data_IF_747258519716
#
_entry.id   IF_747258519716
#
_cell.length_a   1.000
_cell.length_b   1.000
_cell.length_c   1.000
_cell.angle_alpha   90.00
_cell.angle_beta   90.00
_cell.angle_gamma   90.00
#
_symmetry.space_group_name_H-M   'P 1'
#
loop_
_entity.id
_entity.type
_entity.pdbx_description
1 polymer ?
#
# COMPACT_ATOMS: atom_id res chain seq x y z
N UNK A 1 1.17 31.81 -9.27
CA UNK A 1 1.71 30.51 -8.16
C UNK A 1 1.21 29.30 -8.38
N UNK A 2 2.15 27.91 -9.20
CA UNK A 2 1.47 26.86 -9.01
C UNK A 2 1.68 25.99 -7.40
N UNK A 3 0.43 25.58 -7.65
CA UNK A 3 0.41 25.07 -6.20
C UNK A 3 0.92 23.85 -6.29
N UNK A 4 1.98 23.74 -5.31
CA UNK A 4 2.84 22.46 -5.18
C UNK A 4 1.47 21.20 -4.70
N UNK A 5 1.86 20.20 -5.82
CA UNK A 5 0.68 19.07 -5.45
C UNK A 5 1.27 18.30 -4.10
N UNK A 6 0.61 17.73 -4.05
CA UNK A 6 0.52 16.88 -2.67
C UNK A 6 1.15 15.79 -2.61
N UNK A 7 2.11 15.28 -1.49
CA UNK A 7 3.12 14.24 -1.20
C UNK A 7 2.20 13.06 -0.97
N UNK A 8 2.71 11.89 -1.37
CA UNK A 8 1.39 10.52 -1.06
C UNK A 8 2.41 9.85 -0.28
N UNK A 9 1.79 9.42 0.67
CA UNK A 9 2.53 8.25 1.69
C UNK A 9 2.28 6.56 0.87
N UNK A 10 3.21 5.92 0.45
CA UNK A 10 2.83 4.76 -0.09
C UNK A 10 2.87 3.66 0.91
N UNK A 11 1.93 2.78 0.51
CA UNK A 11 2.37 1.26 1.33
C UNK A 11 1.89 0.25 0.28
N UNK A 12 2.73 -0.53 0.51
CA UNK A 12 2.66 -1.47 -0.10
C UNK A 12 1.83 -2.81 0.21
N UNK A 13 0.98 -3.33 -0.50
CA UNK A 13 0.15 -4.43 0.46
C UNK A 13 0.60 -5.84 0.16
N UNK A 14 0.80 -7.19 0.69
CA UNK A 14 0.88 -8.50 0.36
C UNK A 14 0.31 -9.81 1.57
N UNK A 15 0.28 -10.82 0.90
CA UNK A 15 -0.11 -11.75 1.87
C UNK A 15 0.83 -12.86 1.76
N UNK A 16 1.39 -13.55 3.17
CA UNK A 16 2.36 -14.80 2.65
C UNK A 16 2.41 -15.70 1.71
N UNK A 17 1.56 -15.86 0.75
CA UNK A 17 1.27 -17.01 -0.16
C UNK A 17 1.02 -16.35 -1.40
N UNK A 18 1.40 -15.17 -1.51
CA UNK A 18 1.46 -14.51 -2.89
C UNK A 18 2.99 -14.22 -3.50
N UNK A 19 3.16 -13.75 -4.42
CA UNK A 19 4.54 -13.91 -5.34
C UNK A 19 4.69 -12.15 -4.74
N UNK A 20 6.27 -12.41 -4.06
CA UNK A 20 6.75 -11.34 -3.55
C UNK A 20 7.03 -10.19 -4.81
N UNK A 21 7.19 -10.70 -6.45
CA UNK A 21 7.96 -10.63 -7.47
C UNK A 21 7.16 -9.29 -8.30
N UNK A 22 5.39 -9.07 -7.64
CA UNK A 22 4.43 -8.29 -7.78
C UNK A 22 4.57 -6.91 -7.59
N UNK A 23 4.83 -7.49 -5.87
CA UNK A 23 5.86 -5.81 -5.11
C UNK A 23 6.51 -5.11 -5.66
N UNK A 24 7.80 -5.67 -5.97
CA UNK A 24 8.89 -4.81 -6.46
C UNK A 24 8.95 -4.09 -8.16
N UNK A 25 7.57 -4.84 -8.85
CA UNK A 25 7.33 -4.06 -9.88
C UNK A 25 5.95 -2.78 -10.03
N UNK A 26 5.09 -3.28 -8.86
CA UNK A 26 4.06 -1.97 -8.36
C UNK A 26 5.02 -1.06 -8.37
N UNK A 27 5.75 -1.24 -7.05
CA UNK A 27 6.97 -0.04 -6.57
C UNK A 27 7.37 0.52 -7.15
N UNK A 28 8.14 0.31 -8.44
CA UNK A 28 8.43 1.44 -9.55
C UNK A 28 7.35 1.91 -10.36
N UNK A 29 6.49 1.15 -10.98
CA UNK A 29 4.94 1.28 -11.56
C UNK A 29 4.33 2.93 -10.68
N UNK A 30 3.97 2.47 -9.13
CA UNK A 30 3.55 3.53 -8.72
C UNK A 30 4.36 4.94 -8.67
N UNK A 31 4.91 4.44 -7.84
CA UNK A 31 6.09 5.91 -7.99
C UNK A 31 6.22 6.44 -9.38
N UNK A 32 6.57 5.51 -10.13
CA UNK A 32 7.00 6.69 -11.55
C UNK A 32 5.65 7.34 -11.95
N UNK A 33 4.31 6.33 -11.96
CA UNK A 33 2.94 6.95 -12.19
C UNK A 33 2.49 8.61 -11.25
N UNK A 34 2.73 8.45 -9.99
CA UNK A 34 2.55 9.66 -8.90
C UNK A 34 3.63 10.57 -9.48
N UNK A 35 4.56 10.28 -9.78
CA UNK A 35 6.12 11.56 -10.39
C UNK A 35 5.43 11.74 -11.52
N UNK A 36 4.87 11.16 -12.57
CA UNK A 36 4.54 11.96 -13.63
C UNK A 36 3.60 12.98 -13.59
N UNK A 37 2.55 12.49 -12.72
CA UNK A 37 0.90 13.14 -12.14
C UNK A 37 1.83 14.63 -11.49
N UNK A 38 2.98 14.65 -11.00
CA UNK A 38 3.61 15.49 -10.29
C UNK A 38 3.61 15.56 -8.86
N UNK A 39 3.44 14.65 -8.07
CA UNK A 39 3.21 13.78 -6.98
C UNK A 39 4.43 13.60 -6.23
N UNK A 40 5.14 14.30 -5.27
CA UNK A 40 6.30 13.43 -4.32
C UNK A 40 6.00 12.36 -3.83
N UNK A 41 6.51 11.71 -2.87
CA UNK A 41 6.21 9.93 -2.92
C UNK A 41 6.72 9.82 -1.43
N UNK A 42 6.76 9.71 -0.66
CA UNK A 42 6.82 8.76 0.79
C UNK A 42 7.17 7.60 1.00
N UNK A 43 8.08 6.44 1.43
CA UNK A 43 8.05 5.05 1.20
C UNK A 43 8.78 5.06 2.24
N UNK A 44 8.56 3.53 2.78
CA UNK A 44 8.98 2.35 3.55
C UNK A 44 10.45 2.42 3.17
N UNK A 45 11.68 1.99 3.60
CA UNK A 45 12.41 1.07 3.10
C UNK A 45 12.18 -0.25 1.88
N UNK A 46 12.75 -0.98 1.09
CA UNK A 46 11.53 -1.70 0.86
C UNK A 46 12.51 -3.33 1.44
N UNK A 47 13.55 -2.98 2.60
CA UNK A 47 14.21 -3.81 3.52
C UNK A 47 13.75 -3.68 4.82
N UNK A 48 12.72 -2.60 5.03
CA UNK A 48 12.40 -3.15 6.85
C UNK A 48 10.98 -3.98 6.74
N UNK A 49 10.63 -4.31 5.75
CA UNK A 49 9.65 -5.33 5.83
C UNK A 49 9.92 -6.56 5.00
N UNK A 50 9.69 -7.70 5.22
CA UNK A 50 9.56 -9.19 4.09
C UNK A 50 9.50 -8.29 3.00
N UNK A 51 9.73 -8.50 1.52
CA UNK A 51 9.30 -8.08 0.16
C UNK A 51 9.13 -7.27 0.00
N UNK A 52 9.28 -6.17 0.89
CA UNK A 52 9.27 -4.41 0.97
C UNK A 52 6.86 -4.18 0.91
N UNK A 53 6.58 -4.73 1.40
CA UNK A 53 5.08 -5.12 1.66
C UNK A 53 4.43 -5.48 3.40
N UNK A 54 3.74 -4.90 3.54
CA UNK A 54 2.73 -4.86 4.89
C UNK A 54 2.09 -6.53 4.50
N UNK A 55 2.16 -7.46 5.58
CA UNK A 55 2.41 -8.61 5.35
C UNK A 55 1.60 -9.23 6.76
N UNK A 56 1.53 -7.71 7.50
CA UNK A 56 1.23 -8.71 9.27
C UNK A 56 1.03 -7.38 9.87
N UNK A 57 0.67 -7.58 10.99
CA UNK A 57 0.48 -6.58 12.53
C UNK A 57 1.60 -5.98 12.56
N UNK A 58 2.87 -6.50 13.01
CA UNK A 58 4.10 -5.89 12.79
C UNK A 58 4.55 -5.27 11.43
N UNK A 59 4.54 -5.45 10.56
CA UNK A 59 4.79 -4.57 9.17
C UNK A 59 3.95 -3.22 9.44
N UNK A 60 2.80 -3.51 9.86
CA UNK A 60 1.82 -2.66 9.46
C UNK A 60 2.21 -1.45 11.21
N UNK A 61 2.71 -2.30 11.97
CA UNK A 61 3.34 -1.40 13.44
C UNK A 61 4.11 -0.36 12.56
N UNK A 62 5.44 -1.25 12.31
CA UNK A 62 6.83 -0.55 11.33
C UNK A 62 6.04 0.32 9.94
N UNK A 63 5.09 0.39 9.20
CA UNK A 63 4.74 1.58 8.47
C UNK A 63 4.06 2.81 9.33
N UNK A 64 2.92 2.35 10.23
CA UNK A 64 2.33 3.13 11.31
C UNK A 64 3.75 4.58 12.11
N UNK A 65 4.57 3.78 12.26
CA UNK A 65 5.92 4.11 13.26
C UNK A 65 5.97 5.33 12.11
N UNK A 66 6.61 4.97 10.54
CA UNK A 66 7.23 5.45 9.61
C UNK A 66 6.25 6.78 9.02
N UNK A 67 4.68 6.70 9.19
CA UNK A 67 4.22 7.70 9.37
C UNK A 67 4.09 8.88 10.22
N UNK A 68 4.23 8.44 11.53
CA UNK A 68 4.42 9.09 12.76
C UNK A 68 5.98 10.13 12.43
N UNK A 69 6.90 9.55 12.08
CA UNK A 69 7.96 10.33 11.74
C UNK A 69 7.79 11.36 10.86
N UNK A 70 6.95 10.85 9.94
CA UNK A 70 6.61 12.03 8.77
C UNK A 70 5.52 12.57 8.91
N UNK A 71 5.03 13.04 9.93
CA UNK A 71 3.51 13.72 10.02
C UNK A 71 3.61 15.11 9.85
N UNK A 72 2.58 15.06 9.20
CA UNK A 72 2.36 16.82 8.32
C UNK A 72 3.61 16.90 6.96
N UNK A 73 4.23 15.81 6.68
CA UNK A 73 5.25 15.63 5.14
C UNK A 73 4.00 15.59 4.01
N UNK A 74 3.14 14.54 4.51
CA UNK A 74 2.20 14.04 3.30
C UNK A 74 0.55 14.45 3.44
N UNK A 75 0.12 14.50 2.27
CA UNK A 75 -1.57 15.11 2.39
C UNK A 75 -2.79 14.22 2.38
N UNK A 76 -2.30 12.35 1.94
CA UNK A 76 -2.70 11.19 1.92
C UNK A 76 -1.97 10.45 1.93
N UNK A 77 -2.43 8.92 2.38
CA UNK A 77 -1.92 7.31 2.06
C UNK A 77 -2.68 7.30 0.97
N UNK A 78 -1.20 6.36 0.48
CA UNK A 78 -2.45 4.86 -1.06
C UNK A 78 -1.92 3.81 -0.56
N UNK A 79 -2.97 2.68 0.38
CA UNK A 79 -2.42 1.43 -0.29
C UNK A 79 -2.45 0.85 -1.36
N UNK A 80 -1.07 0.89 -1.80
CA UNK A 80 -1.38 -0.10 -3.36
C UNK A 80 -1.31 -1.53 -3.30
N UNK A 81 -1.81 -2.14 -3.60
CA UNK A 81 -2.47 -3.73 -3.36
C UNK A 81 -2.44 -4.36 -5.28
N UNK A 82 -0.68 -4.43 -5.40
CA UNK A 82 -0.72 -5.57 -6.53
C UNK A 82 -1.40 -6.98 -6.47
N UNK A 83 -1.39 -7.86 -5.18
CA UNK A 83 -2.04 -9.08 -5.06
C UNK A 83 -2.83 -8.98 -4.17
N UNK A 84 -3.44 -9.49 -3.09
CA UNK A 84 -4.34 -9.93 -1.86
C UNK A 84 -3.40 -9.45 -0.90
N UNK A 85 -3.58 -8.62 -0.27
CA UNK A 85 -3.01 -7.62 1.01
C UNK A 85 -3.35 -8.24 2.61
N UNK A 86 -2.94 -8.01 3.78
CA UNK A 86 -3.59 -8.33 5.04
C UNK A 86 -4.09 -7.30 5.19
N UNK A 87 -5.40 -7.67 5.88
CA UNK A 87 -6.28 -6.66 6.41
C UNK A 87 -5.81 -5.76 7.88
N UNK A 88 -5.42 -6.57 7.90
CA UNK A 88 -5.18 -6.70 10.29
C UNK A 88 -3.82 -5.42 10.14
N UNK A 89 -3.14 -5.95 9.14
CA UNK A 89 -1.58 -5.26 9.05
C UNK A 89 -2.07 -4.40 8.13
N UNK A 90 -2.78 -4.03 7.16
CA UNK A 90 -3.21 -2.44 6.32
C UNK A 90 -3.88 -1.40 7.45
N UNK A 91 -4.72 -2.59 8.31
CA UNK A 91 -5.64 -1.35 9.78
C UNK A 91 -4.52 -0.88 10.75
N UNK A 92 -3.69 -1.76 11.37
CA UNK A 92 -2.73 -1.11 11.71
C UNK A 92 -1.79 -0.06 11.73
N UNK A 93 -1.39 -0.07 9.93
CA UNK A 93 -0.46 0.91 9.35
C UNK A 93 -0.76 1.94 9.12
N UNK A 94 -2.18 2.58 9.17
CA UNK A 94 -2.90 3.61 9.09
C UNK A 94 -3.76 3.97 9.72
N UNK A 95 -3.90 3.52 11.13
CA UNK A 95 -4.83 3.63 12.13
C UNK A 95 -4.71 4.88 12.56
N UNK A 96 -3.36 5.50 12.78
CA UNK A 96 -3.29 7.29 13.26
C UNK A 96 -2.92 8.18 11.69
N UNK A 97 -3.40 7.68 10.84
CA UNK A 97 -2.54 8.55 9.82
C UNK A 97 -3.07 9.94 10.04
N UNK A 98 -5.01 10.13 9.84
CA UNK A 98 -5.43 11.16 10.12
C UNK A 98 -5.38 12.32 8.67
N UNK A 99 -5.21 11.58 7.90
CA UNK A 99 -5.49 11.90 6.37
C UNK A 99 -6.45 10.60 5.16
N UNK A 100 -6.79 11.75 4.47
CA UNK A 100 -7.51 10.48 3.07
C UNK A 100 -6.44 9.60 2.70
N UNK A 101 -7.18 8.10 2.93
CA UNK A 101 -6.84 6.51 2.74
C UNK A 101 -7.13 6.32 1.37
N UNK A 102 -6.19 6.29 0.25
CA UNK A 102 -7.07 5.95 -1.07
C UNK A 102 -6.38 3.96 -1.12
N UNK A 103 -7.26 3.27 -1.28
CA UNK A 103 -7.18 1.89 -1.44
C UNK A 103 -7.26 1.77 -3.17
N UNK A 104 -5.83 1.42 -3.55
CA UNK A 104 -5.44 0.87 -4.97
C UNK A 104 -5.34 -0.36 -5.30
N UNK A 105 -6.23 -1.16 -6.11
CA UNK A 105 -5.89 -2.70 -6.56
C UNK A 105 -5.27 -2.35 -8.11
N UNK A 106 -4.34 -3.18 -8.29
CA UNK A 106 -4.09 -3.56 -9.66
C UNK A 106 -5.36 -4.59 -10.17
N UNK A 107 -5.23 -4.48 -11.65
CA UNK A 107 -6.25 -4.97 -12.48
C UNK A 107 -5.94 -6.72 -12.26
N UNK A 108 -6.66 -7.52 -11.94
CA UNK A 108 -7.00 -8.71 -11.89
C UNK A 108 -6.67 -9.67 -12.99
N UNK A 109 -5.95 -10.90 -13.57
CA UNK A 109 -5.78 -11.24 -15.08
C UNK A 109 -6.59 -12.70 -14.44
N UNK A 110 -7.51 -13.10 -14.90
CA UNK A 110 -8.33 -14.22 -14.85
C UNK A 110 -7.61 -15.70 -15.54
N UNK A 111 -6.21 -15.29 -16.60
CA UNK A 111 -5.72 -16.14 -17.03
C UNK A 111 -4.54 -16.19 -16.27
N UNK A 112 -4.20 -15.57 -15.21
CA UNK A 112 -2.80 -15.78 -14.52
C UNK A 112 -3.38 -15.98 -13.39
N UNK A 113 -3.98 -16.89 -12.85
CA UNK A 113 -4.31 -17.78 -11.38
C UNK A 113 -3.58 -18.78 -10.53
N UNK A 114 -1.94 -18.91 -11.25
CA UNK A 114 -1.37 -19.75 -10.85
C UNK A 114 -0.39 -19.13 -9.82
N UNK A 115 0.15 -19.86 -8.69
CA UNK A 115 0.96 -19.18 -7.53
C UNK A 115 2.06 -18.04 -8.03
N UNK A 116 2.58 -18.16 -8.54
CA UNK A 116 3.66 -17.21 -9.35
C UNK A 116 3.47 -16.13 -9.89
N UNK A 117 1.77 -16.11 -10.44
CA UNK A 117 1.71 -14.34 -11.14
C UNK A 117 0.24 -14.37 -10.16
N UNK A 118 -0.61 -14.81 -9.49
CA UNK A 118 -1.88 -14.78 -8.67
C UNK A 118 -1.98 -13.18 -8.40
N UNK A 119 -2.89 -12.50 -8.72
CA UNK A 119 -3.23 -11.16 -8.04
C UNK A 119 -4.53 -11.42 -6.80
N UNK A 120 -5.94 -11.75 -7.29
CA UNK A 120 -6.58 -11.38 -6.28
C UNK A 120 -7.07 -9.81 -5.62
N UNK A 121 -6.25 -8.58 -6.62
CA UNK A 121 -5.71 -7.74 -5.44
C UNK A 121 -7.30 -7.01 -5.43
N UNK A 122 -8.48 -6.85 -5.94
CA UNK A 122 -9.82 -6.38 -6.12
C UNK A 122 -10.13 -7.27 -5.17
N UNK A 123 -10.19 -8.74 -4.77
CA UNK A 123 -10.81 -9.38 -3.51
C UNK A 123 -10.33 -8.82 -2.23
N UNK A 124 -8.61 -8.53 -2.50
CA UNK A 124 -7.55 -8.01 -1.39
C UNK A 124 -8.86 -6.44 -0.49
N UNK A 125 -8.72 -5.49 -1.81
CA UNK A 125 -8.97 -4.33 -1.79
C UNK A 125 -10.63 -4.26 -1.12
N UNK A 126 -11.42 -5.27 -1.11
CA UNK A 126 -12.45 -5.25 -0.64
C UNK A 126 -12.65 -5.95 0.51
N UNK A 127 -11.88 -6.91 0.93
CA UNK A 127 -11.93 -6.93 2.32
C UNK A 127 -11.10 -6.42 3.35
N UNK A 128 -10.05 -5.41 2.47
CA UNK A 128 -9.53 -4.24 3.44
C UNK A 128 -10.68 -3.27 3.67
N UNK A 129 -11.04 -3.06 2.50
CA UNK A 129 -12.55 -1.81 2.82
C UNK A 129 -13.36 -2.21 3.95
N UNK A 130 -13.98 -3.78 4.29
CA UNK A 130 -14.98 -4.42 5.11
C UNK A 130 -14.12 -4.27 6.40
N UNK A 131 -13.43 -4.62 6.43
CA UNK A 131 -12.36 -4.23 8.03
C UNK A 131 -12.54 -3.20 8.49
N UNK A 132 -11.82 -1.99 7.74
CA UNK A 132 -11.28 -0.49 7.66
C UNK A 132 -12.87 0.06 8.14
N UNK A 133 -14.25 -0.46 7.83
CA UNK A 133 -15.49 -0.06 8.47
C UNK A 133 -15.97 -0.63 10.07
N UNK A 134 -15.29 -1.67 10.34
CA UNK A 134 -15.01 -1.95 11.41
C UNK A 134 -14.44 -1.42 12.44
N UNK A 135 -13.29 -0.78 12.07
CA UNK A 135 -12.64 0.59 13.13
C UNK A 135 -13.15 1.96 13.14
N UNK A 136 -13.33 2.86 13.96
CA UNK A 136 -13.56 4.22 14.34
C UNK A 136 -12.75 5.34 13.97
#
# INVERSE_FOLDING_TARGET
MQTKKTTFAVMFGNRGFFPASLQSSARKEMLGALQKLGHDTLVMDAQATPHGAVETIQDGEKFAKFLREKRGQFGGVIICLPNFGDEMGAVQAVREANVPIFIHAYPDELEKMAPVCRRDSFCGKFSIMDVFRQYD
#
